data_IF_068421981214
#
_entry.id   IF_068421981214
#
_cell.length_a   1.000
_cell.length_b   1.000
_cell.length_c   1.000
_cell.angle_alpha   90.00
_cell.angle_beta   90.00
_cell.angle_gamma   90.00
#
_symmetry.space_group_name_H-M   'P 1'
#
loop_
_entity.id
_entity.type
_entity.pdbx_description
1 polymer ?
#
# COMPACT_ATOMS: atom_id res chain seq x y z
N UNK A 1 -5.26 22.85 -0.81
CA UNK A 1 -4.34 22.41 -1.40
C UNK A 1 -3.81 22.66 -2.77
N UNK A 2 -2.56 22.46 -3.46
CA UNK A 2 -2.76 22.99 -5.07
C UNK A 2 -3.27 22.51 -5.52
N UNK A 3 -3.73 22.98 -6.41
CA UNK A 3 -4.85 21.98 -7.00
C UNK A 3 -6.42 22.34 -6.53
N UNK A 4 -6.69 23.31 -5.58
CA UNK A 4 -7.91 23.44 -4.92
C UNK A 4 -9.16 24.48 -5.42
N UNK A 5 -8.50 25.12 -6.05
CA UNK A 5 -9.09 26.30 -6.80
C UNK A 5 -9.51 25.48 -8.89
N UNK A 6 -8.83 24.50 -8.58
CA UNK A 6 -9.14 24.33 -10.04
C UNK A 6 -10.26 23.55 -10.34
N UNK A 7 -10.44 23.04 -11.31
CA UNK A 7 -12.20 22.20 -11.26
C UNK A 7 -11.55 20.70 -11.22
N UNK A 8 -12.96 19.73 -10.43
CA UNK A 8 -12.99 18.33 -10.31
C UNK A 8 -12.78 18.21 -11.61
N UNK A 9 -11.69 17.03 -12.47
CA UNK A 9 -11.76 16.36 -13.48
C UNK A 9 -12.79 16.05 -14.02
N UNK A 10 -13.57 16.54 -15.04
CA UNK A 10 -14.46 15.70 -15.48
C UNK A 10 -14.70 14.37 -16.64
N UNK A 11 -13.24 14.26 -17.02
CA UNK A 11 -13.37 12.84 -17.78
C UNK A 11 -13.13 14.00 -19.15
N UNK A 12 -12.41 15.05 -19.50
CA UNK A 12 -12.33 15.80 -20.45
C UNK A 12 -10.72 15.24 -20.74
N UNK A 13 -10.82 14.90 -21.62
CA UNK A 13 -8.88 14.14 -22.83
C UNK A 13 -8.11 15.95 -22.85
N UNK A 14 -7.20 15.56 -22.79
CA UNK A 14 -5.72 16.32 -22.57
C UNK A 14 -5.43 17.35 -22.15
N UNK A 15 -5.76 16.95 -21.04
CA UNK A 15 -5.90 17.97 -19.79
C UNK A 15 -4.43 17.51 -19.06
N UNK A 16 -4.08 18.93 -17.94
CA UNK A 16 -2.83 18.56 -17.21
C UNK A 16 -3.93 18.27 -15.72
N UNK A 17 -3.43 17.09 -15.59
CA UNK A 17 -4.57 16.53 -14.10
C UNK A 17 -3.24 16.24 -12.95
N UNK A 18 -3.93 16.72 -11.97
CA UNK A 18 -3.72 16.59 -10.23
C UNK A 18 -3.84 15.52 -10.07
N UNK A 19 -3.17 14.51 -9.48
CA UNK A 19 -4.01 13.24 -8.59
C UNK A 19 -3.72 13.57 -7.22
N UNK A 20 -4.58 13.83 -6.42
CA UNK A 20 -4.60 13.94 -4.81
C UNK A 20 -4.60 13.10 -4.13
N UNK A 21 -3.40 12.24 -3.41
CA UNK A 21 -3.80 10.58 -2.55
C UNK A 21 -3.91 10.96 -0.91
N UNK A 22 -4.78 11.59 -0.80
CA UNK A 22 -5.41 12.25 0.49
C UNK A 22 -5.55 11.45 1.25
N UNK A 23 -6.07 9.81 0.85
CA UNK A 23 -6.58 8.64 1.27
C UNK A 23 -5.84 7.94 1.66
N UNK A 24 -5.76 7.21 2.97
CA UNK A 24 -4.91 6.35 3.42
C UNK A 24 -3.88 5.45 2.34
N UNK A 25 -2.83 4.99 2.78
CA UNK A 25 -1.33 4.19 1.43
C UNK A 25 -2.49 3.30 1.05
N UNK A 26 -2.80 2.25 1.88
CA UNK A 26 -3.47 1.47 1.14
C UNK A 26 -4.62 1.76 -0.18
N UNK A 27 -5.74 3.02 0.29
CA UNK A 27 -6.12 3.50 -1.13
C UNK A 27 -5.40 4.11 -1.93
N UNK A 28 -4.45 4.82 -1.87
CA UNK A 28 -3.41 5.04 -2.83
C UNK A 28 -2.83 4.02 -3.64
N UNK A 29 -2.41 2.82 -2.76
CA UNK A 29 -1.92 1.44 -3.45
C UNK A 29 -3.08 0.93 -4.47
N UNK A 30 -4.10 0.53 -3.86
CA UNK A 30 -5.82 0.36 -4.26
C UNK A 30 -5.83 0.84 -5.90
N UNK A 31 -6.24 2.50 -5.67
CA UNK A 31 -6.47 3.25 -7.02
C UNK A 31 -5.80 3.57 -8.01
N UNK A 32 -4.44 3.53 -7.65
CA UNK A 32 -3.16 3.99 -8.27
C UNK A 32 -3.26 2.82 -9.70
N UNK A 33 -3.62 1.74 -9.79
CA UNK A 33 -3.93 1.20 -11.00
C UNK A 33 -4.85 1.81 -12.06
N UNK A 34 -5.44 3.03 -12.00
CA UNK A 34 -5.59 3.86 -12.85
C UNK A 34 -4.83 4.35 -12.97
N UNK A 35 -4.02 5.22 -12.86
CA UNK A 35 -2.66 6.17 -12.93
C UNK A 35 -2.29 5.96 -14.51
N UNK A 36 -2.42 4.64 -14.97
CA UNK A 36 -2.08 4.36 -16.41
C UNK A 36 -2.99 4.69 -17.75
N UNK A 37 -4.49 4.68 -17.37
CA UNK A 37 -5.64 4.54 -17.94
C UNK A 37 -5.61 6.51 -17.83
N UNK A 38 -5.48 7.10 -16.73
CA UNK A 38 -5.33 8.69 -16.90
C UNK A 38 -4.44 8.58 -17.82
N UNK A 39 -3.04 8.25 -17.80
CA UNK A 39 -2.44 8.83 -18.99
C UNK A 39 -2.23 9.07 -19.71
N UNK A 40 -3.31 7.74 -20.08
CA UNK A 40 -3.57 7.70 -22.10
C UNK A 40 -4.59 8.54 -22.60
N UNK A 41 -5.16 9.31 -21.46
CA UNK A 41 -5.91 10.66 -21.65
C UNK A 41 -5.56 11.63 -21.77
N UNK A 42 -4.87 11.79 -20.54
CA UNK A 42 -4.36 13.45 -20.29
C UNK A 42 -2.79 13.73 -21.04
N UNK A 43 -2.75 15.13 -21.29
CA UNK A 43 -1.79 15.88 -21.37
C UNK A 43 -0.54 15.33 -20.31
N UNK A 44 -0.76 15.90 -19.44
CA UNK A 44 0.13 15.56 -18.22
C UNK A 44 -0.78 14.86 -16.89
N UNK A 45 0.05 14.30 -16.58
CA UNK A 45 -0.48 13.96 -14.96
C UNK A 45 0.88 13.65 -13.64
N UNK A 46 -0.07 14.95 -12.60
CA UNK A 46 0.79 14.74 -11.56
C UNK A 46 0.14 14.18 -10.48
N UNK A 47 1.00 13.79 -9.56
CA UNK A 47 0.40 12.45 -8.35
C UNK A 47 1.37 13.50 -7.65
N UNK A 48 0.24 13.99 -6.10
CA UNK A 48 0.58 14.48 -5.19
C UNK A 48 0.15 13.63 -4.11
N UNK A 49 1.07 12.74 -3.32
CA UNK A 49 1.55 11.64 -2.48
C UNK A 49 2.15 12.14 -1.06
N UNK A 50 1.73 11.42 -0.35
CA UNK A 50 3.25 11.45 0.87
C UNK A 50 4.43 10.76 0.29
N UNK A 51 5.04 11.46 1.23
CA UNK A 51 6.79 11.51 0.71
C UNK A 51 7.37 10.20 0.68
N UNK A 52 7.03 9.32 1.42
CA UNK A 52 7.26 7.64 1.68
C UNK A 52 7.09 6.72 0.52
N UNK A 53 5.44 7.53 -0.33
CA UNK A 53 4.99 6.74 -1.88
C UNK A 53 6.03 7.31 -3.06
N UNK A 54 6.87 8.49 -2.88
CA UNK A 54 7.42 9.26 -4.01
C UNK A 54 8.56 8.50 -4.71
N UNK A 55 9.15 7.08 -4.18
CA UNK A 55 9.73 6.13 -4.93
C UNK A 55 9.12 4.93 -5.47
N UNK A 56 8.16 4.63 -4.99
CA UNK A 56 7.10 3.56 -5.50
C UNK A 56 6.95 4.08 -6.72
N UNK A 57 6.01 5.38 -6.71
CA UNK A 57 5.21 5.61 -7.96
C UNK A 57 5.73 6.42 -9.13
N UNK A 58 7.40 6.81 -8.74
CA UNK A 58 8.17 7.13 -9.74
C UNK A 58 8.66 5.88 -10.48
N UNK A 59 8.80 5.01 -9.89
CA UNK A 59 9.38 3.63 -10.83
C UNK A 59 8.35 3.64 -11.31
N UNK A 60 7.16 3.09 -10.88
CA UNK A 60 5.63 2.36 -11.72
C UNK A 60 5.04 2.96 -12.69
N UNK A 61 5.06 4.56 -12.59
CA UNK A 61 4.49 5.33 -13.27
C UNK A 61 5.20 6.10 -13.87
N UNK A 62 6.49 5.72 -14.90
CA UNK A 62 7.62 6.74 -15.82
C UNK A 62 6.02 7.57 -16.86
N UNK A 63 7.03 9.03 -16.82
CA UNK A 63 6.01 9.97 -17.22
C UNK A 63 5.15 10.68 -16.54
N UNK A 64 5.11 10.44 -15.28
CA UNK A 64 4.05 11.16 -14.01
C UNK A 64 5.11 11.80 -13.29
N UNK A 65 4.67 13.08 -13.62
CA UNK A 65 5.44 13.73 -12.19
C UNK A 65 4.71 13.60 -10.69
N UNK A 66 5.73 13.36 -9.73
CA UNK A 66 5.05 12.99 -8.56
C UNK A 66 5.63 13.81 -7.39
N UNK A 67 5.01 14.18 -6.54
CA UNK A 67 5.61 14.92 -5.40
C UNK A 67 5.28 14.51 -4.43
N UNK A 68 6.04 14.50 -3.06
CA UNK A 68 6.38 14.39 -1.74
C UNK A 68 5.28 14.89 -0.73
N UNK A 69 4.34 16.07 -1.45
CA UNK A 69 4.13 17.35 -0.56
C UNK A 69 2.61 17.01 0.03
N UNK A 70 1.47 15.96 0.24
CA UNK A 70 0.52 16.09 0.26
C UNK A 70 0.17 16.54 1.65
N UNK A 71 0.99 16.91 2.75
CA UNK A 71 0.36 18.05 3.88
C UNK A 71 1.42 19.07 3.88
N UNK A 72 1.43 19.49 3.30
CA UNK A 72 2.71 20.91 3.02
C UNK A 72 1.68 21.86 2.67
N UNK A 73 1.34 23.11 3.37
CA UNK A 73 0.67 24.30 2.75
C UNK A 73 1.69 25.03 1.70
N UNK A 74 2.48 25.38 1.62
CA UNK A 74 2.71 25.79 0.25
C UNK A 74 3.66 25.00 -0.54
N UNK A 75 3.01 24.83 -1.63
CA UNK A 75 3.85 24.00 -2.87
C UNK A 75 4.44 25.11 -4.12
N UNK A 76 5.26 24.97 -4.52
CA UNK A 76 5.61 26.05 -5.21
C UNK A 76 5.96 25.16 -6.57
N UNK A 77 5.66 24.12 -6.51
CA UNK A 77 5.66 23.21 -7.99
C UNK A 77 4.20 23.60 -8.89
N UNK A 78 3.69 23.86 -8.04
CA UNK A 78 1.72 23.79 -8.47
C UNK A 78 1.72 25.31 -9.38
N UNK A 79 2.22 26.13 -8.78
CA UNK A 79 2.04 27.36 -9.41
C UNK A 79 3.18 27.43 -10.91
N UNK A 80 3.62 26.83 -11.22
CA UNK A 80 4.52 26.46 -12.30
C UNK A 80 4.34 25.56 -13.48
N UNK A 81 2.90 24.37 -12.55
CA UNK A 81 2.59 23.46 -13.61
C UNK A 81 1.41 23.20 -14.46
N UNK A 82 0.49 24.81 -14.66
CA UNK A 82 -0.45 24.80 -15.38
C UNK A 82 -1.34 23.91 -15.45
N UNK A 83 -1.90 24.06 -14.16
CA UNK A 83 -2.89 22.49 -14.02
C UNK A 83 -4.38 22.98 -14.53
N UNK A 84 -4.84 21.75 -15.44
CA UNK A 84 -6.20 22.06 -15.91
C UNK A 84 -7.35 21.85 -14.95
N UNK A 85 -6.84 20.89 -14.30
CA UNK A 85 -7.76 20.20 -13.07
C UNK A 85 -7.35 19.30 -12.05
N UNK A 86 -8.26 18.91 -10.76
CA UNK A 86 -7.32 18.19 -10.07
C UNK A 86 -8.33 16.91 -9.61
N UNK A 87 -8.14 15.59 -9.15
CA UNK A 87 -8.72 14.28 -8.93
C UNK A 87 -8.36 14.21 -7.68
N UNK A 88 -9.16 13.34 -6.87
CA UNK A 88 -8.78 12.63 -5.64
C UNK A 88 -8.79 10.73 -6.72
N UNK A 89 -7.34 10.48 -5.86
CA UNK A 89 -6.92 9.17 -6.50
C UNK A 89 -8.17 8.04 -6.54
N UNK A 90 -9.29 7.80 -5.36
CA UNK A 90 -10.37 7.13 -5.20
C UNK A 90 -11.52 7.93 -5.96
N UNK A 91 -11.62 8.81 -7.16
CA UNK A 91 -12.36 9.07 -7.87
C UNK A 91 -11.86 8.45 -9.02
N UNK A 92 -10.51 8.33 -9.47
CA UNK A 92 -10.57 7.28 -10.72
C UNK A 92 -11.42 6.23 -11.24
N UNK A 93 -11.65 5.29 -10.19
CA UNK A 93 -12.55 4.46 -10.03
C UNK A 93 -13.91 4.69 -11.32
N UNK A 94 -14.41 5.88 -10.66
CA UNK A 94 -15.73 5.93 -11.39
C UNK A 94 -15.73 6.45 -12.92
N UNK A 95 -14.58 6.51 -13.33
CA UNK A 95 -13.98 6.90 -14.79
C UNK A 95 -13.44 5.29 -15.57
N UNK A 96 -12.63 4.92 -14.76
CA UNK A 96 -11.83 3.71 -15.38
C UNK A 96 -12.22 2.41 -15.26
N UNK A 97 -13.17 2.05 -14.39
CA UNK A 97 -13.64 0.94 -13.29
C UNK A 97 -15.15 0.93 -13.39
N UNK A 98 -15.99 0.79 -14.36
CA UNK A 98 -17.05 0.46 -14.45
C UNK A 98 -18.02 -0.84 -14.71
N UNK A 99 -17.27 -1.40 -14.75
CA UNK A 99 -17.76 -3.00 -14.85
C UNK A 99 -16.62 -3.77 -14.67
N UNK A 100 -16.62 -5.02 -14.17
CA UNK A 100 -15.62 -6.06 -13.60
C UNK A 100 -14.57 -6.43 -14.74
N UNK A 101 -14.92 -6.21 -16.03
CA UNK A 101 -14.35 -6.77 -17.10
C UNK A 101 -13.40 -5.19 -17.14
N UNK A 102 -13.14 -4.14 -16.59
CA UNK A 102 -12.08 -2.92 -16.43
C UNK A 102 -11.42 -3.59 -15.45
N UNK A 103 -11.15 -4.57 -14.72
CA UNK A 103 -10.34 -4.80 -13.87
C UNK A 103 -9.29 -5.74 -14.61
N UNK A 104 -8.28 -5.80 -14.23
CA UNK A 104 -7.30 -6.29 -15.39
C UNK A 104 -6.57 -7.73 -14.68
N UNK A 105 -7.14 -7.74 -13.47
CA UNK A 105 -6.77 -8.68 -12.51
C UNK A 105 -5.41 -9.65 -12.16
N UNK A 106 -4.10 -8.36 -12.94
CA UNK A 106 -2.79 -8.75 -12.86
C UNK A 106 -2.37 -7.86 -11.62
N UNK A 107 -1.14 -7.94 -11.60
CA UNK A 107 -0.39 -7.29 -10.71
C UNK A 107 0.22 -6.17 -11.36
N UNK A 108 0.03 -4.79 -10.79
CA UNK A 108 0.34 -3.80 -11.43
C UNK A 108 1.35 -2.56 -10.71
N UNK A 109 1.78 -2.68 -9.78
CA UNK A 109 2.88 -2.51 -9.19
C UNK A 109 3.90 -3.35 -8.92
N UNK A 110 5.39 -2.80 -9.59
CA UNK A 110 6.38 -3.76 -9.29
C UNK A 110 7.88 -3.23 -8.28
N UNK A 111 7.50 -4.02 -7.51
CA UNK A 111 8.56 -4.02 -6.43
C UNK A 111 10.11 -3.63 -7.02
N UNK A 112 10.78 -2.52 -6.14
CA UNK A 112 12.46 -2.70 -6.00
C UNK A 112 13.05 -3.70 -6.63
N UNK A 113 14.11 -4.10 -7.39
CA UNK A 113 14.22 -5.26 -7.50
C UNK A 113 15.85 -5.20 -6.55
N UNK A 114 16.37 -4.35 -6.36
CA UNK A 114 17.45 -4.67 -5.10
C UNK A 114 17.00 -4.82 -4.01
N UNK A 115 16.18 -3.62 -3.39
CA UNK A 115 15.66 -3.91 -2.13
C UNK A 115 14.94 -5.30 -1.65
N UNK A 116 14.27 -6.01 -2.77
CA UNK A 116 14.06 -7.24 -2.61
C UNK A 116 15.04 -8.10 -2.52
N UNK A 117 16.16 -8.17 -3.09
CA UNK A 117 17.23 -9.15 -3.11
C UNK A 117 17.90 -9.05 -1.89
N UNK A 118 17.89 -7.87 -1.47
CA UNK A 118 18.29 -7.44 0.50
C UNK A 118 17.80 -8.05 1.78
N UNK A 119 16.43 -8.02 0.89
CA UNK A 119 15.37 -8.66 2.23
C UNK A 119 15.44 -10.02 1.62
N UNK A 120 15.67 -10.82 0.44
CA UNK A 120 16.20 -12.33 0.57
C UNK A 120 17.20 -12.42 1.22
N UNK A 121 18.38 -11.96 0.87
CA UNK A 121 19.28 -12.55 1.66
C UNK A 121 19.35 -11.89 3.00
N UNK A 122 18.81 -11.04 3.75
CA UNK A 122 18.23 -11.24 5.88
C UNK A 122 17.50 -12.22 5.73
N UNK A 123 16.49 -12.53 4.70
CA UNK A 123 15.01 -13.67 5.42
C UNK A 123 16.05 -15.09 5.06
N UNK A 124 17.19 -15.15 3.63
CA UNK A 124 17.79 -16.58 4.11
C UNK A 124 18.74 -16.95 5.41
N UNK A 125 18.80 -16.26 6.54
CA UNK A 125 19.08 -16.67 7.73
C UNK A 125 18.17 -17.22 8.65
N UNK A 126 17.18 -17.18 7.95
CA UNK A 126 15.90 -18.04 9.12
C UNK A 126 15.48 -19.57 7.74
N UNK A 127 14.46 -20.62 8.79
CA UNK A 127 13.89 -21.38 8.05
C UNK A 127 12.92 -20.85 7.03
N UNK A 128 12.31 -21.51 6.56
CA UNK A 128 11.37 -21.48 5.21
C UNK A 128 10.33 -22.53 6.11
N UNK A 129 9.25 -22.18 5.46
CA UNK A 129 8.66 -21.30 4.54
C UNK A 129 8.75 -19.25 5.43
N UNK A 130 8.96 -18.71 4.95
CA UNK A 130 8.91 -17.19 5.32
C UNK A 130 7.21 -16.41 5.11
N UNK A 131 6.80 -16.50 6.48
CA UNK A 131 5.54 -16.30 6.62
C UNK A 131 5.33 -14.86 7.08
N UNK A 132 5.09 -13.46 6.57
CA UNK A 132 4.54 -12.12 7.27
C UNK A 132 3.39 -12.33 7.62
N UNK A 133 3.20 -11.90 9.12
CA UNK A 133 1.83 -12.22 9.62
C UNK A 133 1.36 -10.37 9.65
N UNK A 134 0.08 -9.96 10.02
CA UNK A 134 -0.51 -8.75 10.55
C UNK A 134 -1.95 -8.99 11.00
N UNK A 135 -1.91 -8.68 12.46
CA UNK A 135 -3.54 -9.02 13.30
C UNK A 135 -3.90 -7.50 13.25
N UNK A 136 -3.38 -6.40 13.51
CA UNK A 136 -4.27 -5.36 13.71
C UNK A 136 -4.63 -4.83 12.67
N UNK A 137 -5.51 -3.92 12.30
CA UNK A 137 -5.84 -3.64 11.04
C UNK A 137 -6.98 -2.04 11.64
N UNK A 138 -6.20 -0.92 10.45
CA UNK A 138 -7.39 0.59 10.67
C UNK A 138 -6.89 1.24 11.77
N UNK A 139 -7.25 2.36 12.07
CA UNK A 139 -7.72 3.41 13.38
C UNK A 139 -8.71 3.28 13.94
N UNK A 140 -8.27 3.71 15.08
CA UNK A 140 -9.72 3.78 16.22
C UNK A 140 -10.43 4.64 15.41
N UNK A 141 -10.81 5.31 14.52
CA UNK A 141 -11.99 5.75 13.81
C UNK A 141 -12.17 5.22 13.01
N UNK A 142 -11.59 4.18 12.17
CA UNK A 142 -11.97 3.29 10.82
C UNK A 142 -12.16 1.93 11.54
N UNK A 143 -12.74 1.65 12.70
CA UNK A 143 -13.16 0.13 12.96
C UNK A 143 -11.91 -0.54 13.34
N UNK A 144 -10.42 -0.16 14.10
CA UNK A 144 -9.54 -1.01 14.44
C UNK A 144 -10.09 -2.55 15.59
N UNK A 145 -10.74 -1.99 16.38
CA UNK A 145 -11.53 -3.26 16.87
C UNK A 145 -11.95 -4.67 15.82
N UNK A 146 -13.00 -4.01 15.01
CA UNK A 146 -13.87 -5.00 14.75
C UNK A 146 -12.53 -5.59 13.13
N UNK A 147 -11.78 -5.17 12.63
CA UNK A 147 -10.67 -5.24 12.10
C UNK A 147 -8.90 -5.54 12.31
N UNK A 148 -9.44 -6.38 13.63
CA UNK A 148 -8.16 -6.71 14.40
C UNK A 148 -8.69 -7.64 15.30
N UNK A 149 -7.40 -8.84 15.44
CA UNK A 149 -7.88 -10.00 15.87
C UNK A 149 -6.64 -10.13 17.32
N UNK A 150 -6.47 -11.12 17.69
CA UNK A 150 -5.42 -11.30 19.37
C UNK A 150 -4.06 -12.01 18.53
N UNK A 151 -3.05 -11.97 18.74
CA UNK A 151 -1.55 -12.29 18.13
C UNK A 151 -1.97 -14.07 18.35
N UNK A 152 -2.69 -14.31 19.44
CA UNK A 152 -2.81 -15.66 19.98
C UNK A 152 -3.70 -16.51 19.39
N UNK A 153 -4.62 -15.92 18.46
CA UNK A 153 -5.12 -16.60 17.54
C UNK A 153 -4.37 -17.07 16.22
N UNK A 154 -3.42 -16.73 16.33
CA UNK A 154 -2.64 -16.84 15.12
C UNK A 154 -1.97 -18.17 15.81
N UNK A 155 -1.64 -18.53 16.62
CA UNK A 155 -1.03 -19.53 17.40
C UNK A 155 -0.91 -20.98 16.63
N UNK A 156 -1.96 -21.29 16.30
CA UNK A 156 -2.38 -22.81 15.53
C UNK A 156 -1.57 -22.72 14.09
N UNK A 157 -1.47 -21.55 13.12
CA UNK A 157 -0.47 -21.15 12.28
C UNK A 157 0.91 -21.46 12.61
N UNK A 158 1.26 -20.79 13.51
CA UNK A 158 2.90 -20.44 13.96
C UNK A 158 3.28 -21.71 14.23
N UNK A 159 3.65 -22.67 13.77
CA UNK A 159 3.78 -24.55 14.24
C UNK A 159 5.19 -24.84 12.91
N UNK A 160 5.14 -23.60 11.73
CA UNK A 160 6.01 -24.52 10.93
C UNK A 160 6.58 -23.11 9.94
N UNK A 161 8.00 -23.05 10.02
CA UNK A 161 8.57 -21.93 9.14
C UNK A 161 8.54 -20.74 10.51
N UNK A 162 9.28 -19.60 9.36
CA UNK A 162 9.40 -18.48 10.63
C UNK A 162 8.85 -17.40 9.99
N UNK A 163 8.05 -16.85 10.97
CA UNK A 163 6.85 -15.56 10.78
C UNK A 163 7.85 -14.61 11.54
N UNK A 164 6.88 -13.02 10.25
CA UNK A 164 7.77 -12.10 10.33
C UNK A 164 5.95 -10.99 10.83
N UNK A 165 6.99 -10.24 11.97
CA UNK A 165 5.86 -9.15 12.37
C UNK A 165 5.46 -7.67 10.74
N UNK A 166 4.44 -7.81 10.38
CA UNK A 166 4.12 -6.92 9.27
C UNK A 166 3.40 -5.68 9.84
N UNK A 167 2.88 -5.71 11.23
CA UNK A 167 1.95 -4.76 11.78
C UNK A 167 2.73 -3.33 11.45
N UNK A 168 1.91 -2.20 11.30
CA UNK A 168 2.18 -1.17 11.58
C UNK A 168 2.22 -0.33 12.39
N UNK A 169 1.89 -0.83 13.63
CA UNK A 169 1.92 -0.03 14.63
C UNK A 169 3.41 -0.56 15.58
N UNK A 170 3.41 0.27 16.57
CA UNK A 170 4.07 -0.37 17.51
C UNK A 170 3.81 -2.16 18.41
N UNK A 171 4.26 -3.07 17.68
CA UNK A 171 3.66 -4.20 18.34
C UNK A 171 4.86 -4.94 18.79
N UNK A 172 6.09 -4.47 18.96
CA UNK A 172 7.73 -4.98 19.45
C UNK A 172 7.15 -5.69 21.07
N UNK A 173 6.48 -5.49 21.53
CA UNK A 173 6.66 -5.11 23.29
C UNK A 173 5.52 -6.84 23.44
N UNK A 174 4.23 -6.42 22.82
CA UNK A 174 3.44 -7.48 22.61
C UNK A 174 4.06 -8.78 21.98
N UNK A 175 4.47 -8.77 20.66
CA UNK A 175 5.51 -9.68 19.79
C UNK A 175 6.46 -10.57 21.42
N UNK A 176 7.35 -9.58 21.98
CA UNK A 176 8.54 -10.19 22.98
C UNK A 176 7.70 -10.96 23.82
N UNK A 177 6.76 -10.34 24.21
CA UNK A 177 6.25 -11.54 25.59
C UNK A 177 5.35 -12.69 24.72
N UNK A 178 4.75 -12.46 23.55
CA UNK A 178 3.91 -13.50 23.55
C UNK A 178 5.12 -14.68 22.68
N UNK A 179 6.32 -14.40 22.20
CA UNK A 179 7.49 -15.07 21.90
C UNK A 179 8.56 -16.22 23.48
N UNK A 180 7.88 -15.32 24.17
CA UNK A 180 8.33 -15.75 25.98
C UNK A 180 7.48 -16.80 25.85
N UNK A 181 6.25 -16.38 26.25
CA UNK A 181 4.85 -17.35 26.41
C UNK A 181 4.83 -18.87 25.75
N UNK A 182 5.33 -18.84 24.39
CA UNK A 182 5.00 -19.95 23.79
C UNK A 182 5.71 -20.85 22.69
N UNK A 183 7.35 -20.26 23.08
CA UNK A 183 8.69 -20.72 22.47
C UNK A 183 8.89 -20.90 20.84
N UNK A 184 8.13 -19.89 20.78
CA UNK A 184 8.12 -19.70 19.08
C UNK A 184 8.54 -18.24 18.86
N UNK A 185 9.66 -17.96 17.85
CA UNK A 185 9.90 -16.68 17.63
C UNK A 185 9.35 -16.22 16.07
N UNK A 186 8.34 -15.15 16.31
CA UNK A 186 8.08 -14.05 15.42
C UNK A 186 9.30 -13.14 15.68
N UNK A 187 9.85 -12.91 14.03
CA UNK A 187 10.96 -11.93 13.65
C UNK A 187 10.32 -10.41 13.54
N UNK A 188 10.66 -9.35 14.28
CA UNK A 188 10.69 -8.15 13.61
C UNK A 188 11.77 -7.50 13.02
N UNK A 189 11.00 -7.52 11.47
CA UNK A 189 11.99 -7.12 10.90
C UNK A 189 12.60 -5.62 10.70
N UNK A 190 13.84 -4.94 10.61
CA UNK A 190 13.80 -3.92 10.45
C UNK A 190 13.57 -2.93 8.84
N UNK A 191 12.58 -2.59 9.12
CA UNK A 191 11.79 -2.06 8.06
C UNK A 191 12.03 -0.33 8.20
N UNK A 192 12.24 0.24 7.09
CA UNK A 192 12.40 1.43 7.08
C UNK A 192 11.05 1.95 6.56
N UNK A 193 10.29 2.67 7.72
CA UNK A 193 8.69 2.85 7.58
C UNK A 193 8.92 4.22 6.81
N UNK A 194 9.81 5.02 6.78
CA UNK A 194 10.10 6.06 5.78
C UNK A 194 10.29 6.23 4.61
N UNK A 195 10.36 4.85 3.76
CA UNK A 195 10.54 4.27 2.68
C UNK A 195 9.09 3.21 2.29
N UNK A 196 8.37 3.47 1.83
CA UNK A 196 7.08 2.66 1.63
C UNK A 196 8.01 1.23 0.57
N UNK A 197 8.81 1.39 -0.07
CA UNK A 197 9.16 0.31 -1.05
C UNK A 197 9.99 -0.51 -0.36
N UNK A 198 10.59 -0.31 1.13
CA UNK A 198 11.05 -1.65 1.54
C UNK A 198 9.94 -2.53 2.28
N UNK A 199 8.56 -1.58 2.59
CA UNK A 199 7.55 -2.71 2.85
C UNK A 199 7.72 -3.74 1.89
N UNK A 200 7.36 -3.16 0.63
CA UNK A 200 6.51 -3.90 -0.50
C UNK A 200 7.76 -5.00 -0.84
N UNK A 201 9.16 -4.34 -0.89
CA UNK A 201 10.22 -5.44 -1.04
C UNK A 201 10.04 -6.47 -0.49
N UNK A 202 9.98 -6.09 0.83
CA UNK A 202 9.99 -6.96 1.82
C UNK A 202 9.06 -8.33 1.89
N UNK A 203 7.43 -7.41 1.68
CA UNK A 203 6.69 -8.46 1.27
C UNK A 203 6.44 -9.35 -0.27
N UNK A 204 7.24 -8.80 -1.29
CA UNK A 204 7.74 -9.42 -2.29
C UNK A 204 8.92 -10.36 -2.61
N UNK A 205 8.85 -10.43 -1.06
CA UNK A 205 10.34 -11.30 -0.41
C UNK A 205 9.88 -12.96 0.28
N UNK A 206 8.80 -12.43 0.52
CA UNK A 206 8.19 -13.46 1.43
C UNK A 206 7.43 -14.57 0.81
N UNK A 207 7.35 -15.80 1.21
CA UNK A 207 6.69 -17.22 0.76
C UNK A 207 5.25 -16.58 0.99
N UNK A 208 4.25 -16.34 1.84
CA UNK A 208 3.28 -16.22 2.20
C UNK A 208 3.23 -14.95 2.84
N UNK A 209 1.74 -14.47 3.24
CA UNK A 209 1.13 -13.18 3.97
C UNK A 209 -0.04 -13.85 4.25
N UNK A 210 -0.07 -13.43 5.46
CA UNK A 210 -1.33 -13.61 6.27
C UNK A 210 -1.78 -12.33 7.00
N UNK A 211 -2.86 -12.11 6.76
CA UNK A 211 -2.91 -10.34 7.11
C UNK A 211 -4.74 -10.24 7.83
N UNK A 212 -4.99 -9.43 8.55
CA UNK A 212 -6.59 -8.80 8.64
C UNK A 212 -6.49 -7.73 7.28
N UNK A 213 -7.85 -7.12 7.44
CA UNK A 213 -7.95 -6.27 6.04
C UNK A 213 -7.34 -4.82 6.21
N UNK A 214 -6.02 -4.98 6.22
CA UNK A 214 -5.14 -3.59 6.17
C UNK A 214 -4.29 -3.53 5.03
N UNK A 215 -3.69 -2.31 4.62
CA UNK A 215 -2.86 -1.93 3.71
C UNK A 215 -1.97 -3.34 2.95
N UNK A 216 -1.43 -4.23 3.84
CA UNK A 216 -0.87 -5.42 3.39
C UNK A 216 -1.87 -6.29 2.29
N UNK A 217 -3.01 -6.56 2.57
CA UNK A 217 -3.90 -7.01 1.37
C UNK A 217 -3.58 -6.40 -0.11
N UNK A 218 -4.09 -4.90 -0.11
CA UNK A 218 -3.81 -4.05 -1.01
C UNK A 218 -2.38 -4.38 -1.60
N UNK A 219 -1.34 -4.23 -0.96
CA UNK A 219 -0.05 -4.39 -1.42
C UNK A 219 0.17 -5.66 -2.14
N UNK A 220 0.06 -6.60 -1.47
CA UNK A 220 -0.35 -8.03 -2.05
C UNK A 220 -0.90 -8.41 -3.53
N UNK A 221 -1.90 -7.42 -3.63
CA UNK A 221 -2.81 -7.69 -4.85
C UNK A 221 -1.88 -7.02 -5.91
N UNK A 222 -1.85 -5.62 -5.79
CA UNK A 222 -0.73 -5.05 -6.38
C UNK A 222 0.63 -5.31 -7.23
N UNK A 223 0.83 -6.47 -6.25
CA UNK A 223 2.29 -6.74 -6.87
C UNK A 223 2.22 -8.56 -7.22
N UNK A 224 0.97 -8.75 -7.26
CA UNK A 224 0.67 -10.08 -7.45
C UNK A 224 1.34 -11.23 -6.54
N UNK A 225 1.22 -11.32 -5.47
CA UNK A 225 1.67 -12.08 -4.21
C UNK A 225 0.30 -12.50 -3.58
N UNK A 226 0.57 -13.72 -3.47
CA UNK A 226 -0.37 -14.65 -2.71
C UNK A 226 -0.32 -13.71 -1.07
N UNK A 227 -1.88 -13.80 -0.61
CA UNK A 227 -2.21 -13.59 0.81
C UNK A 227 -3.25 -14.11 0.96
N UNK A 228 -3.63 -14.39 2.43
CA UNK A 228 -4.40 -14.53 3.00
C UNK A 228 -4.97 -14.24 4.36
N UNK A 229 -6.26 -13.13 3.58
CA UNK A 229 -6.90 -12.21 4.20
C UNK A 229 -8.14 -12.49 5.30
N UNK A 230 -7.98 -12.11 6.46
CA UNK A 230 -8.96 -12.52 7.26
C UNK A 230 -9.98 -11.15 7.47
N UNK A 231 -10.50 -11.70 7.27
CA UNK A 231 -12.19 -10.54 6.44
C UNK A 231 -13.50 -10.68 7.81
N UNK A 232 -13.97 -9.72 8.70
CA UNK A 232 -14.95 -9.73 9.15
C UNK A 232 -16.03 -9.85 8.58
N UNK A 233 -16.83 -10.53 9.58
CA UNK A 233 -18.33 -10.83 9.48
C UNK A 233 -19.06 -9.63 8.53
N UNK A 234 -18.77 -8.41 8.90
CA UNK A 234 -18.90 -7.59 8.23
C UNK A 234 -18.44 -6.52 7.45
N UNK A 235 -17.62 -6.60 6.31
CA UNK A 235 -16.82 -6.27 5.85
C UNK A 235 -17.05 -5.18 5.24
N UNK A 236 -15.93 -4.02 5.04
CA UNK A 236 -15.82 -2.76 4.01
C UNK A 236 -15.98 -3.59 2.61
N UNK A 237 -16.51 -2.45 1.58
CA UNK A 237 -17.28 -2.55 0.22
C UNK A 237 -15.86 -3.06 -0.57
N UNK A 238 -14.51 -3.60 -0.08
CA UNK A 238 -13.11 -3.62 -0.58
C UNK A 238 -13.04 -4.87 -0.58
N UNK A 239 -13.35 -5.66 0.30
CA UNK A 239 -13.23 -7.33 0.94
C UNK A 239 -13.97 -8.11 0.39
#
# INVERSE_FOLDING_TARGET
PPGSEEPEWDGTHGKTVVVQCDQGVGDQIMFSQCIPDLQAVSRKVIIECSERMVPLFKRNFPGVEVHGTLKHKNVNWAVKAGIDAHIHISGLGKWFRKRDSDFTRRAYLKPDPVLVSKWKEWLAKFPKPWVGIAWRGGLPQTGKADRSIELNDYAPLISRGTFFDLSYDDSGLEVSQWNIENDVQIKTPPIDRSNFDDTIALVAALDDVVTVTTTLAHVCGAIGRHAYVLVPAVPQWRY
#
